data_IF_978085134863
#
_entry.id   IF_978085134863
#
_cell.length_a   1.000
_cell.length_b   1.000
_cell.length_c   1.000
_cell.angle_alpha   90.00
_cell.angle_beta   90.00
_cell.angle_gamma   90.00
#
_symmetry.space_group_name_H-M   'P 1'
#
loop_
_entity.id
_entity.type
_entity.pdbx_description
1 polymer ?
#
# COMPACT_ATOMS: atom_id res chain seq x y z
N UNK A 1 -6.19 22.25 49.89
CA UNK A 1 -5.72 20.71 50.35
C UNK A 1 -5.57 19.55 48.92
N UNK A 2 -4.99 19.16 48.46
CA UNK A 2 -5.11 18.33 47.01
C UNK A 2 -5.97 17.58 46.48
N UNK A 3 -6.38 17.45 45.42
CA UNK A 3 -6.07 15.93 45.01
C UNK A 3 -7.00 16.43 43.54
N UNK A 4 -6.00 15.80 42.38
CA UNK A 4 -6.16 16.25 41.11
C UNK A 4 -6.09 14.60 40.79
N UNK A 5 -7.26 13.72 40.31
CA UNK A 5 -7.41 12.38 39.89
C UNK A 5 -7.24 12.57 38.66
N UNK A 6 -5.87 11.64 38.48
CA UNK A 6 -5.27 11.33 37.21
C UNK A 6 -6.44 10.54 36.18
N UNK A 7 -6.90 11.00 35.09
CA UNK A 7 -7.25 10.14 34.36
C UNK A 7 -6.25 9.75 33.45
N UNK A 8 -6.34 8.02 33.81
CA UNK A 8 -5.51 7.10 33.09
C UNK A 8 -5.72 7.25 31.68
N UNK A 9 -4.65 7.13 30.68
CA UNK A 9 -4.88 6.96 29.52
C UNK A 9 -5.37 5.66 29.19
N UNK A 10 -6.70 5.58 28.19
CA UNK A 10 -6.94 4.52 27.79
C UNK A 10 -6.22 4.19 26.96
N UNK A 11 -5.96 2.43 27.05
CA UNK A 11 -5.79 1.69 25.88
C UNK A 11 -6.29 2.10 24.27
N UNK A 12 -5.74 2.46 23.48
CA UNK A 12 -6.04 2.64 21.70
C UNK A 12 -6.20 1.02 21.44
N UNK A 13 -7.58 1.12 21.11
CA UNK A 13 -7.90 -0.25 21.11
C UNK A 13 -8.15 0.32 19.28
N UNK A 14 -7.80 -0.51 18.10
CA UNK A 14 -8.01 -0.70 16.88
C UNK A 14 -9.00 -0.70 16.48
N UNK A 15 -9.85 0.59 16.18
CA UNK A 15 -11.37 1.14 15.60
C UNK A 15 -11.49 0.27 14.19
N UNK A 16 -11.76 -1.04 14.17
CA UNK A 16 -12.30 -1.87 13.36
C UNK A 16 -14.03 -1.22 12.86
N UNK A 17 -13.53 -0.46 11.39
CA UNK A 17 -15.27 -0.32 10.54
C UNK A 17 -15.51 -1.66 10.93
N UNK A 18 -17.36 -1.64 11.43
CA UNK A 18 -17.85 -2.63 11.78
C UNK A 18 -18.13 -4.21 10.62
N UNK A 19 -17.65 -5.03 11.00
CA UNK A 19 -17.66 -6.13 10.06
C UNK A 19 -19.05 -6.70 9.24
N UNK A 20 -19.26 -6.51 8.23
CA UNK A 20 -20.37 -7.23 7.60
C UNK A 20 -21.08 -8.61 8.61
N UNK A 21 -22.10 -8.60 8.35
CA UNK A 21 -22.93 -9.43 9.58
C UNK A 21 -22.48 -11.08 9.18
N UNK A 22 -22.29 -11.85 10.11
CA UNK A 22 -21.96 -13.21 9.83
C UNK A 22 -21.82 -14.14 9.13
N UNK A 23 -20.47 -13.56 8.59
CA UNK A 23 -19.55 -14.83 8.08
C UNK A 23 -18.71 -15.08 8.80
N UNK A 24 -18.99 -16.48 9.30
CA UNK A 24 -17.82 -16.90 10.04
C UNK A 24 -16.61 -16.50 9.99
N UNK A 25 -16.19 -15.68 11.29
CA UNK A 25 -15.12 -15.27 11.46
C UNK A 25 -13.01 -16.34 11.34
N UNK A 26 -13.08 -16.28 9.65
CA UNK A 26 -11.57 -16.99 9.84
C UNK A 26 -10.99 -16.40 11.50
N UNK A 27 -10.06 -17.69 11.93
CA UNK A 27 -9.28 -17.05 13.30
C UNK A 27 -8.99 -15.97 13.09
N UNK A 28 -8.46 -14.66 14.00
CA UNK A 28 -8.08 -13.49 14.03
C UNK A 28 -6.39 -13.68 13.19
N UNK A 29 -5.77 -14.71 13.57
CA UNK A 29 -4.69 -15.73 12.87
C UNK A 29 -4.48 -15.38 11.64
N UNK A 30 -5.31 -15.71 11.00
CA UNK A 30 -5.80 -15.79 9.55
C UNK A 30 -5.71 -14.62 8.26
N UNK A 31 -6.31 -13.39 9.71
CA UNK A 31 -6.85 -12.41 9.16
C UNK A 31 -5.41 -11.03 9.25
N UNK A 32 -4.64 -11.69 9.96
CA UNK A 32 -3.19 -10.76 10.44
C UNK A 32 -2.64 -11.28 9.87
N UNK A 33 -2.33 -11.10 8.31
CA UNK A 33 -0.83 -10.79 7.53
C UNK A 33 0.00 -10.12 7.59
N UNK A 34 1.53 -10.27 8.21
CA UNK A 34 2.42 -9.78 8.51
C UNK A 34 2.65 -8.58 7.26
N UNK A 35 2.96 -7.25 8.07
CA UNK A 35 2.96 -6.13 6.98
C UNK A 35 4.48 -6.11 6.65
N UNK A 36 4.87 -6.43 5.52
CA UNK A 36 5.46 -6.80 4.44
C UNK A 36 7.03 -5.32 4.73
N UNK A 37 8.46 -5.51 5.64
CA UNK A 37 9.25 -4.57 6.00
C UNK A 37 9.06 -3.89 5.07
N UNK A 38 9.45 -4.37 3.80
CA UNK A 38 9.55 -2.88 2.55
C UNK A 38 8.29 -2.38 2.70
N UNK A 39 6.86 -2.54 2.32
CA UNK A 39 5.62 -1.93 2.27
C UNK A 39 5.73 -1.17 3.65
N UNK A 40 5.94 -1.60 4.91
CA UNK A 40 6.30 -0.76 6.00
C UNK A 40 7.28 0.47 5.87
N UNK A 41 8.34 0.39 5.51
CA UNK A 41 9.50 1.07 4.89
C UNK A 41 8.76 2.49 4.05
N UNK A 42 7.60 2.40 2.99
CA UNK A 42 7.39 3.48 2.78
C UNK A 42 5.77 3.63 2.55
N UNK A 43 5.49 2.99 3.71
CA UNK A 43 4.14 3.65 4.64
C UNK A 43 2.75 3.26 3.54
N UNK A 44 2.78 2.22 2.95
CA UNK A 44 2.14 1.79 2.11
C UNK A 44 0.47 1.17 2.46
N UNK A 45 -0.10 1.97 2.37
CA UNK A 45 -1.21 1.03 2.93
C UNK A 45 -2.54 1.35 1.80
N UNK A 46 -3.56 0.54 2.19
CA UNK A 46 -4.82 0.44 1.18
C UNK A 46 -5.73 -1.02 2.14
N UNK A 47 -6.71 -1.68 1.30
CA UNK A 47 -7.20 -2.82 1.55
C UNK A 47 -6.88 -4.36 0.41
N UNK A 48 -6.58 -4.88 0.36
CA UNK A 48 -6.87 -6.04 -0.29
C UNK A 48 -8.20 -6.81 0.09
N UNK A 49 -8.97 -7.18 -0.49
CA UNK A 49 -10.18 -8.03 -0.72
C UNK A 49 -9.75 -9.38 -1.32
N UNK A 50 -9.80 -10.41 -0.72
CA UNK A 50 -9.15 -11.98 -1.32
C UNK A 50 -10.83 -12.57 -1.51
N UNK A 51 -10.63 -13.61 -2.21
CA UNK A 51 -11.70 -14.81 -2.70
C UNK A 51 -11.21 -15.96 -1.90
N UNK A 52 -11.59 -16.70 -1.27
CA UNK A 52 -11.09 -18.05 -1.13
C UNK A 52 -12.36 -19.29 -0.65
N UNK A 53 -11.75 -20.40 -0.24
CA UNK A 53 -12.38 -21.87 0.18
C UNK A 53 -11.40 -22.38 0.88
N UNK A 54 -12.49 -23.19 1.83
CA UNK A 54 -11.80 -24.48 2.65
C UNK A 54 -12.05 -25.28 1.23
N UNK A 55 -11.17 -26.22 1.48
CA UNK A 55 -10.57 -27.73 1.02
C UNK A 55 -10.41 -28.67 1.91
N UNK A 56 -10.92 -29.20 2.69
CA UNK A 56 -9.92 -30.71 3.28
C UNK A 56 -9.53 -29.57 4.60
N UNK A 57 -10.07 -28.80 5.20
CA UNK A 57 -9.88 -28.23 6.37
C UNK A 57 -8.58 -27.04 6.15
N UNK A 58 -8.01 -26.83 4.69
CA UNK A 58 -7.43 -25.68 4.60
C UNK A 58 -8.31 -24.80 3.52
N UNK A 59 -7.15 -23.24 3.34
CA UNK A 59 -7.77 -22.49 2.97
C UNK A 59 -7.20 -22.82 1.51
N UNK A 60 -7.92 -22.46 0.79
CA UNK A 60 -7.76 -23.32 -0.81
C UNK A 60 -8.31 -22.24 -1.56
N UNK A 61 -7.40 -21.80 -3.21
CA UNK A 61 -8.41 -21.15 -4.67
C UNK A 61 -8.10 -19.65 -4.03
N UNK A 62 -7.33 -19.49 -3.33
CA UNK A 62 -7.29 -17.88 -2.81
C UNK A 62 -6.78 -16.63 -4.12
N UNK A 63 -8.07 -15.82 -4.36
CA UNK A 63 -7.51 -15.06 -5.53
C UNK A 63 -8.06 -13.47 -4.61
N UNK A 64 -7.48 -12.72 -5.34
CA UNK A 64 -7.26 -10.99 -5.19
C UNK A 64 -8.67 -10.47 -6.12
N UNK A 65 -9.99 -10.86 -5.87
CA UNK A 65 -11.00 -9.61 -6.18
C UNK A 65 -10.68 -8.41 -5.96
N UNK A 66 -9.93 -7.66 -5.01
CA UNK A 66 -10.24 -5.96 -4.89
C UNK A 66 -8.40 -6.02 -4.52
N UNK A 67 -7.58 -5.36 -5.48
CA UNK A 67 -6.34 -4.83 -5.24
C UNK A 67 -6.03 -4.07 -3.94
N UNK A 68 -5.48 -3.75 -3.23
CA UNK A 68 -4.90 -2.54 -2.42
C UNK A 68 -4.27 -1.21 -2.65
N UNK A 69 -3.75 -1.53 -4.18
CA UNK A 69 -2.86 -0.75 -5.41
C UNK A 69 -1.62 -0.37 -4.77
N UNK A 70 -1.14 -1.82 -4.41
CA UNK A 70 0.28 -2.00 -4.21
C UNK A 70 0.60 -3.65 -4.11
N UNK A 71 0.95 -4.54 -5.64
CA UNK A 71 1.65 -5.90 -5.70
C UNK A 71 1.43 -6.59 -4.34
N UNK A 72 2.94 -5.46 -3.55
CA UNK A 72 3.85 -6.17 -2.81
C UNK A 72 2.60 -6.50 -1.51
N UNK A 73 1.75 -5.74 -1.07
CA UNK A 73 0.65 -6.01 0.30
C UNK A 73 -0.17 -6.82 -0.20
N UNK A 74 -0.74 -7.02 -1.73
CA UNK A 74 -1.18 -8.11 -2.39
C UNK A 74 -0.94 -9.52 -2.12
N UNK A 75 0.17 -9.95 -2.91
CA UNK A 75 0.80 -10.88 -2.39
C UNK A 75 1.06 -10.94 -1.00
N UNK A 76 1.59 -10.46 0.13
CA UNK A 76 1.57 -10.52 1.56
C UNK A 76 0.10 -11.18 1.80
N UNK A 77 -1.16 -10.42 1.57
CA UNK A 77 -2.38 -10.84 2.15
C UNK A 77 -2.23 -12.15 1.29
N UNK A 78 -2.30 -12.69 0.04
CA UNK A 78 -2.77 -14.01 -0.30
C UNK A 78 -2.22 -15.03 0.47
N UNK A 79 -0.55 -14.55 0.63
CA UNK A 79 0.64 -16.20 1.62
C UNK A 79 0.11 -16.00 3.05
N UNK A 80 0.03 -14.68 3.52
CA UNK A 80 -0.79 -14.72 4.69
C UNK A 80 -2.02 -15.74 4.99
N UNK A 81 -2.90 -15.61 4.00
CA UNK A 81 -4.04 -16.53 4.12
C UNK A 81 -4.25 -17.87 3.54
N UNK A 82 -3.00 -17.78 2.73
CA UNK A 82 -2.77 -19.62 2.30
C UNK A 82 -2.09 -20.03 3.63
N UNK A 83 -1.56 -19.20 4.26
CA UNK A 83 -0.29 -20.30 5.24
C UNK A 83 -1.40 -19.98 6.52
N UNK A 84 -2.40 -19.87 6.58
CA UNK A 84 -3.81 -19.81 7.75
C UNK A 84 -3.68 -21.48 8.09
N UNK A 85 -3.71 -21.86 9.24
CA UNK A 85 -4.08 -23.20 9.34
C UNK A 85 -5.47 -23.21 10.25
N UNK A 86 -6.39 -23.62 9.78
CA UNK A 86 -7.89 -23.88 10.29
C UNK A 86 -7.94 -25.00 11.34
N UNK A 87 -8.37 -24.26 12.36
CA UNK A 87 -8.53 -25.55 13.88
C UNK A 87 -9.65 -27.28 12.92
N UNK A 88 -9.06 -28.24 12.93
CA UNK A 88 -9.97 -29.33 12.68
C UNK A 88 -10.65 -29.36 13.60
N UNK A 89 -11.51 -28.60 14.10
CA UNK A 89 -12.63 -28.71 15.33
C UNK A 89 -14.04 -28.43 14.40
N UNK A 90 -14.82 -29.21 15.14
CA UNK A 90 -16.42 -29.41 14.05
C UNK A 90 -17.30 -27.54 13.92
N UNK A 91 -16.58 -26.37 14.08
CA UNK A 91 -17.20 -25.33 14.05
C UNK A 91 -16.67 -25.13 12.42
N UNK A 92 -15.26 -25.22 11.52
CA UNK A 92 -15.10 -25.17 10.43
C UNK A 92 -15.88 -26.26 9.37
N UNK A 93 -16.69 -26.00 8.39
CA UNK A 93 -16.69 -26.64 7.04
C UNK A 93 -15.48 -27.48 6.24
N UNK A 94 -15.66 -28.67 6.14
CA UNK A 94 -14.42 -29.56 5.60
C UNK A 94 -14.21 -28.78 4.33
N UNK A 95 -15.28 -28.47 3.62
CA UNK A 95 -15.17 -27.72 2.58
C UNK A 95 -16.13 -26.50 2.32
N UNK A 96 -16.19 -25.81 1.62
CA UNK A 96 -17.29 -24.14 1.35
C UNK A 96 -17.35 -23.98 -0.08
N UNK A 97 -18.75 -22.82 0.55
CA UNK A 97 -18.69 -22.27 -1.20
C UNK A 97 -17.43 -20.88 -1.22
N UNK A 98 -17.67 -20.60 -1.91
CA UNK A 98 -16.53 -19.06 -2.11
C UNK A 98 -16.85 -18.02 -1.25
N UNK A 99 -15.75 -17.88 0.15
CA UNK A 99 -15.81 -16.73 0.72
C UNK A 99 -15.05 -15.43 0.90
N UNK A 100 -15.59 -14.52 1.26
CA UNK A 100 -14.68 -13.17 0.68
C UNK A 100 -14.03 -12.78 2.63
N UNK A 101 -12.54 -11.99 2.51
CA UNK A 101 -12.46 -11.63 3.14
C UNK A 101 -11.45 -10.09 3.21
N UNK A 102 -11.54 -9.29 3.62
CA UNK A 102 -10.42 -8.37 3.84
C UNK A 102 -9.40 -8.12 4.46
N UNK A 103 -8.01 -7.34 4.21
CA UNK A 103 -7.11 -7.10 5.07
C UNK A 103 -6.65 -5.80 4.71
N UNK A 104 -6.85 -5.16 5.99
CA UNK A 104 -6.52 -3.75 5.97
C UNK A 104 -5.19 -3.20 6.41
N UNK A 105 -4.51 -2.78 5.57
CA UNK A 105 -3.46 -1.99 5.62
C UNK A 105 -3.55 -0.54 5.99
N UNK A 106 -2.70 -0.34 7.45
CA UNK A 106 -3.27 1.43 7.52
C UNK A 106 -2.42 1.27 8.66
N UNK A 107 -1.89 2.55 9.00
CA UNK A 107 -1.17 2.92 10.06
C UNK A 107 -1.68 3.13 11.29
N UNK A 108 -1.49 3.14 13.06
CA UNK A 108 -2.55 3.87 14.11
C UNK A 108 -2.78 5.01 13.89
N UNK A 109 -2.27 5.89 13.29
CA UNK A 109 -1.80 7.32 13.61
C UNK A 109 -2.43 8.46 12.85
N UNK A 110 -3.30 7.94 11.98
CA UNK A 110 -4.05 8.50 10.59
C UNK A 110 -3.16 8.49 9.36
N UNK A 111 -3.72 9.48 8.47
CA UNK A 111 -2.98 9.56 7.14
C UNK A 111 -1.70 10.13 7.66
N UNK A 112 -0.64 9.54 7.08
CA UNK A 112 0.84 10.60 7.30
C UNK A 112 1.25 11.21 6.30
N UNK A 113 1.89 12.46 7.29
CA UNK A 113 2.25 13.82 6.69
C UNK A 113 3.19 13.62 5.75
N UNK A 114 3.23 13.62 4.42
CA UNK A 114 4.02 13.16 3.64
C UNK A 114 5.03 14.40 2.68
N UNK A 115 5.89 14.53 2.52
CA UNK A 115 6.58 15.20 1.71
C UNK A 115 5.99 16.06 0.10
N UNK A 116 6.01 16.84 0.10
CA UNK A 116 5.43 17.96 -0.68
C UNK A 116 6.12 18.84 -2.31
N UNK A 117 5.65 17.98 -3.20
CA UNK A 117 6.57 18.26 -4.53
C UNK A 117 6.68 19.59 -4.60
N UNK A 118 7.70 20.86 -4.33
CA UNK A 118 8.19 22.06 -4.78
C UNK A 118 7.57 22.11 -6.19
N UNK A 119 6.83 23.40 -6.42
CA UNK A 119 6.49 23.34 -7.92
C UNK A 119 7.81 23.69 -8.52
N UNK A 120 7.61 22.96 -9.67
CA UNK A 120 8.66 23.70 -10.75
C UNK A 120 10.39 22.90 -10.90
N UNK A 121 10.23 22.05 -9.67
CA UNK A 121 11.65 21.39 -9.23
C UNK A 121 12.45 20.28 -10.04
N UNK A 122 11.54 19.65 -10.70
CA UNK A 122 11.53 18.35 -11.46
C UNK A 122 12.30 19.04 -12.81
N UNK A 123 13.65 18.65 -13.52
CA UNK A 123 13.82 18.84 -14.92
C UNK A 123 12.94 19.15 -15.58
N UNK A 124 12.90 19.72 -17.17
CA UNK A 124 11.92 19.90 -17.75
C UNK A 124 12.75 18.49 -18.67
N UNK A 125 11.51 18.37 -19.66
CA UNK A 125 11.94 16.82 -20.19
C UNK A 125 10.44 16.55 -20.90
N UNK A 126 11.19 16.65 -22.12
CA UNK A 126 9.87 16.30 -23.55
C UNK A 126 9.27 14.76 -23.15
N UNK A 127 10.03 14.06 -22.90
CA UNK A 127 9.40 11.95 -22.71
C UNK A 127 8.50 12.22 -21.47
N UNK A 128 8.81 13.06 -20.20
CA UNK A 128 8.78 13.39 -19.01
C UNK A 128 7.96 14.88 -18.90
N UNK A 129 6.17 14.70 -18.69
CA UNK A 129 5.63 15.78 -18.78
C UNK A 129 5.37 16.71 -17.53
N UNK A 130 5.61 15.54 -16.33
CA UNK A 130 5.32 15.68 -15.08
C UNK A 130 5.86 14.82 -14.23
N UNK A 131 5.87 15.21 -12.85
CA UNK A 131 5.35 14.13 -11.66
C UNK A 131 3.64 14.96 -10.93
N UNK A 132 3.17 13.86 -10.50
CA UNK A 132 2.16 13.59 -10.10
C UNK A 132 1.96 13.51 -8.28
N UNK A 133 2.29 13.71 -7.56
CA UNK A 133 2.09 13.31 -6.28
C UNK A 133 0.99 12.77 -5.71
N UNK A 134 1.42 11.29 -5.20
CA UNK A 134 -0.37 10.49 -4.20
C UNK A 134 -0.89 10.61 -5.37
N UNK A 135 -0.99 10.32 -6.61
CA UNK A 135 -1.42 9.55 -7.79
C UNK A 135 -1.32 8.13 -7.47
N UNK A 136 -1.89 7.75 -7.53
CA UNK A 136 -2.05 5.86 -7.62
C UNK A 136 -2.65 5.32 -8.31
N UNK A 137 -2.37 5.61 -9.50
CA UNK A 137 -2.94 4.82 -11.17
C UNK A 137 -1.92 4.22 -11.32
N UNK A 138 -2.28 2.63 -11.67
CA UNK A 138 -1.55 1.72 -11.97
C UNK A 138 -0.46 2.07 -13.32
N UNK A 139 0.84 1.74 -13.29
CA UNK A 139 1.42 1.83 -14.41
C UNK A 139 1.16 1.20 -15.10
N UNK A 140 0.81 2.14 -16.69
CA UNK A 140 0.43 1.95 -18.16
C UNK A 140 1.20 2.75 -18.82
N UNK A 141 0.40 3.07 -19.96
CA UNK A 141 1.16 3.29 -21.49
C UNK A 141 1.65 4.69 -21.14
N UNK A 142 0.92 5.28 -20.45
CA UNK A 142 0.39 7.33 -20.13
C UNK A 142 1.39 7.37 -18.81
N UNK A 143 1.85 6.53 -18.09
CA UNK A 143 2.23 7.12 -16.59
C UNK A 143 2.87 5.87 -16.22
N UNK A 144 4.14 5.56 -15.07
CA UNK A 144 4.38 4.86 -14.04
C UNK A 144 4.43 4.91 -12.94
N UNK A 145 3.45 4.37 -12.14
CA UNK A 145 3.97 4.47 -10.90
C UNK A 145 4.98 4.26 -9.99
N UNK A 146 5.45 5.16 -9.11
CA UNK A 146 6.69 5.03 -7.99
C UNK A 146 6.34 5.05 -6.73
N UNK A 147 6.82 4.67 -5.98
CA UNK A 147 7.53 5.10 -4.88
C UNK A 147 9.21 5.14 -4.48
N UNK A 148 9.18 6.20 -3.67
CA UNK A 148 10.50 6.49 -3.36
C UNK A 148 10.45 7.07 -1.89
N UNK A 149 12.04 7.83 -1.22
CA UNK A 149 11.98 8.39 0.29
C UNK A 149 12.59 9.55 0.29
N UNK A 150 12.28 10.32 0.69
CA UNK A 150 12.70 11.91 0.45
C UNK A 150 14.19 11.64 1.77
N UNK A 151 15.14 12.69 1.46
CA UNK A 151 16.25 12.60 2.49
C UNK A 151 15.89 14.53 3.21
N UNK A 152 16.23 15.03 4.32
CA UNK A 152 16.48 16.27 5.19
C UNK A 152 16.90 17.45 3.90
N UNK A 153 17.42 16.70 2.87
CA UNK A 153 17.49 18.42 1.57
C UNK A 153 16.31 17.89 0.63
N UNK A 154 15.41 17.19 0.70
CA UNK A 154 14.17 17.14 -0.11
C UNK A 154 14.54 16.04 -1.36
N UNK A 155 15.77 15.47 -1.35
CA UNK A 155 16.03 14.75 -2.25
C UNK A 155 15.51 13.12 -2.25
N UNK A 156 14.64 12.68 -3.52
CA UNK A 156 14.18 11.62 -3.34
C UNK A 156 15.56 10.63 -3.47
N UNK A 157 15.50 8.89 -3.18
CA UNK A 157 16.63 8.11 -2.65
C UNK A 157 15.82 6.77 -3.07
N UNK A 158 16.30 6.06 -2.80
CA UNK A 158 15.68 4.72 -2.79
C UNK A 158 13.96 4.36 -3.96
N UNK A 159 13.97 4.80 -5.39
CA UNK A 159 13.23 4.79 -5.85
C UNK A 159 12.70 3.27 -6.46
N UNK A 160 11.45 3.32 -6.50
CA UNK A 160 11.04 2.06 -7.01
C UNK A 160 9.96 2.32 -8.02
N UNK A 161 9.89 1.96 -8.88
CA UNK A 161 9.11 1.43 -10.47
C UNK A 161 7.87 0.50 -9.78
N UNK A 162 6.46 0.95 -9.73
CA UNK A 162 5.63 -0.19 -9.53
C UNK A 162 5.20 -0.63 -10.91
N UNK A 163 4.56 -1.92 -10.72
CA UNK A 163 4.25 -2.58 -12.31
C UNK A 163 4.97 -2.98 -13.00
N UNK A 164 4.91 -3.47 -14.46
CA UNK A 164 5.79 -4.03 -15.33
C UNK A 164 6.41 -3.02 -16.16
N UNK A 165 7.72 -2.75 -15.98
CA UNK A 165 8.48 -2.01 -16.62
C UNK A 165 9.46 -2.68 -17.04
N UNK A 166 9.31 -2.59 -18.86
CA UNK A 166 10.59 -3.72 -18.97
C UNK A 166 11.85 -3.58 -19.93
N UNK A 167 11.45 -2.17 -20.03
CA UNK A 167 12.65 -1.35 -20.99
C UNK A 167 13.32 -0.91 -19.60
N UNK A 168 14.91 -1.21 -19.35
CA UNK A 168 15.30 -0.45 -18.70
C UNK A 168 16.17 0.55 -18.62
N UNK A 169 16.34 1.14 -20.18
CA UNK A 169 16.55 2.49 -20.30
C UNK A 169 15.67 3.50 -19.69
N UNK A 170 14.62 2.98 -20.56
CA UNK A 170 12.94 4.03 -19.69
C UNK A 170 13.23 4.30 -18.01
N UNK A 171 13.17 3.31 -17.68
CA UNK A 171 13.34 2.77 -16.31
C UNK A 171 14.27 3.47 -15.46
N UNK A 172 15.57 3.50 -16.08
CA UNK A 172 16.84 4.15 -15.67
C UNK A 172 16.43 6.19 -15.62
N UNK A 173 15.94 5.91 -17.18
CA UNK A 173 15.23 8.04 -17.25
C UNK A 173 14.23 8.01 -16.18
N UNK A 174 13.19 7.11 -15.88
CA UNK A 174 12.53 7.36 -14.99
C UNK A 174 12.74 7.89 -13.52
N UNK A 175 13.92 6.71 -12.80
CA UNK A 175 14.40 6.93 -11.60
C UNK A 175 15.55 8.54 -11.59
N UNK A 176 15.92 9.10 -13.06
CA UNK A 176 16.87 10.18 -12.88
C UNK A 176 16.00 11.42 -13.10
N UNK A 177 14.76 11.28 -14.35
CA UNK A 177 13.77 12.22 -13.73
C UNK A 177 12.73 12.62 -12.20
N UNK A 178 12.68 11.43 -11.62
CA UNK A 178 12.05 11.91 -10.35
C UNK A 178 13.30 12.22 -9.46
N UNK A 179 14.64 11.80 -9.73
CA UNK A 179 15.75 12.31 -8.99
C UNK A 179 16.01 14.02 -8.96
N UNK A 180 15.70 13.95 -10.10
CA UNK A 180 15.84 15.77 -10.35
C UNK A 180 14.60 16.25 -9.59
N UNK A 181 13.36 16.22 -9.34
CA UNK A 181 12.63 16.92 -8.68
C UNK A 181 13.12 17.26 -6.92
N UNK A 182 12.20 17.97 -6.36
CA UNK A 182 12.59 18.65 -5.12
C UNK A 182 11.38 18.70 -4.74
N UNK A 183 11.30 18.04 -2.94
CA UNK A 183 10.38 18.03 -2.04
C UNK A 183 10.44 18.62 -0.80
N UNK A 184 9.35 19.21 0.02
CA UNK A 184 9.65 20.14 0.95
C UNK A 184 8.58 19.30 1.62
N UNK A 185 9.10 19.32 3.08
CA UNK A 185 8.36 19.21 4.30
C UNK A 185 6.65 19.28 4.36
N UNK A 186 5.96 18.06 4.76
CA UNK A 186 4.54 18.50 4.57
C UNK A 186 4.28 19.58 5.63
N UNK A 187 3.17 20.10 4.98
CA UNK A 187 2.47 21.12 5.91
C UNK A 187 1.23 20.45 6.34
N UNK A 188 1.27 19.04 6.57
CA UNK A 188 -0.37 18.61 6.94
C UNK A 188 -0.20 18.33 8.40
N UNK A 189 -0.97 17.69 8.73
CA UNK A 189 -1.27 17.17 10.25
C UNK A 189 -0.87 15.74 10.40
N UNK A 190 -0.85 15.23 11.32
CA UNK A 190 -0.55 13.92 11.45
C UNK A 190 0.94 12.91 11.12
N UNK A 191 1.42 11.76 11.42
CA UNK A 191 3.00 11.70 12.07
C UNK A 191 3.67 11.96 10.27
N UNK A 192 4.99 12.32 10.54
CA UNK A 192 5.65 12.84 9.53
C UNK A 192 6.30 11.73 8.78
N UNK A 193 6.36 11.57 7.56
CA UNK A 193 7.31 10.55 6.81
C UNK A 193 8.13 11.02 5.67
N UNK A 194 9.18 10.44 5.52
CA UNK A 194 9.96 10.46 4.40
C UNK A 194 9.43 9.69 2.94
N UNK A 195 8.44 9.13 3.29
CA UNK A 195 7.96 8.18 2.09
C UNK A 195 7.26 9.05 1.19
N UNK A 196 6.88 8.75 0.00
CA UNK A 196 6.39 9.69 -1.23
C UNK A 196 5.84 8.53 -2.03
N UNK A 197 4.56 8.28 -2.93
CA UNK A 197 4.73 7.79 -3.92
C UNK A 197 3.44 9.09 -5.64
N UNK A 198 3.94 8.62 -6.35
CA UNK A 198 3.00 9.23 -7.54
C UNK A 198 3.28 8.29 -8.86
N UNK A 199 2.96 8.97 -9.66
CA UNK A 199 2.83 9.02 -11.19
C UNK A 199 3.77 9.61 -12.01
N UNK A 200 4.79 9.15 -12.14
CA UNK A 200 5.66 9.87 -13.72
C UNK A 200 4.73 9.69 -14.79
N UNK A 201 4.35 11.04 -15.87
CA UNK A 201 3.53 10.91 -16.81
C UNK A 201 4.87 10.65 -17.64
N UNK A 202 4.21 9.90 -18.43
CA UNK A 202 4.82 9.66 -19.99
C UNK A 202 4.21 10.44 -21.20
N UNK A 203 4.77 11.02 -21.84
CA UNK A 203 4.43 11.54 -23.33
C UNK A 203 4.17 10.93 -24.17
N UNK A 204 3.13 10.47 -24.87
CA UNK A 204 2.34 9.95 -25.87
C UNK A 204 3.83 9.40 -27.15
N UNK A 205 3.89 8.17 -27.27
CA UNK A 205 4.96 7.38 -28.28
C UNK A 205 3.97 8.24 -29.71
N UNK A 206 5.58 9.08 -29.79
CA UNK A 206 5.01 9.95 -31.83
C UNK A 206 4.79 8.57 -32.90
N UNK A 207 4.56 7.70 -32.63
CA UNK A 207 4.55 6.56 -33.19
C UNK A 207 3.93 5.19 -33.87
N UNK A 208 2.24 5.71 -32.85
CA UNK A 208 0.80 4.44 -33.28
C UNK A 208 0.23 5.37 -34.43
N UNK A 209 0.25 4.61 -35.67
CA UNK A 209 -0.68 4.47 -36.37
C UNK A 209 -0.77 3.26 -36.59
#
# INVERSE_FOLDING_TARGET
>A
MTLISGTTMADALAQTRAPAPEAERLPSACTRADWPPEARRYDLEGTTVLDYRIKDWRIADVKVRKASGWPILDAAAVRGLQACKLKTDTAQPRDSAVRSVDIVWATAGGPSARPQLRPDSCAASAQFPGFIPLDRTPTAADGVLVRFLTNGRGEPFNIRLEGRVTDNELAEQIRQYVHSCRFVAANAPGPKTDALFGRVLLAPHAGGK
#
